data_IF_542280191933
#
_entry.id   IF_542280191933
#
_cell.length_a   1.000
_cell.length_b   1.000
_cell.length_c   1.000
_cell.angle_alpha   90.00
_cell.angle_beta   90.00
_cell.angle_gamma   90.00
#
_symmetry.space_group_name_H-M   'P 1'
#
loop_
_entity.id
_entity.type
_entity.pdbx_description
1 polymer ?
#
# COMPACT_ATOMS: atom_id res chain seq x y z
N UNK A 1 -8.09 -25.23 -49.39
CA UNK A 1 -8.26 -25.08 -50.64
C UNK A 1 -10.14 -24.66 -50.61
N UNK A 2 -10.64 -25.54 -50.76
CA UNK A 2 -12.17 -25.34 -51.14
C UNK A 2 -12.93 -24.70 -50.17
N UNK A 3 -11.96 -24.97 -48.48
CA UNK A 3 -12.74 -23.50 -47.69
C UNK A 3 -12.13 -22.52 -47.74
N UNK A 4 -10.76 -21.94 -47.90
CA UNK A 4 -10.48 -21.01 -48.29
C UNK A 4 -10.89 -20.25 -49.65
N UNK A 5 -11.66 -20.45 -50.88
CA UNK A 5 -11.67 -20.19 -52.02
C UNK A 5 -13.24 -19.88 -51.56
N UNK A 6 -14.47 -20.33 -50.51
CA UNK A 6 -15.53 -19.98 -50.42
C UNK A 6 -15.25 -18.61 -49.20
N UNK A 7 -14.55 -18.57 -48.61
CA UNK A 7 -14.27 -17.22 -47.73
C UNK A 7 -13.83 -16.49 -48.03
N UNK A 8 -12.76 -16.17 -49.61
CA UNK A 8 -12.60 -15.34 -50.46
C UNK A 8 -13.82 -15.22 -51.23
N UNK A 9 -14.75 -16.06 -51.81
CA UNK A 9 -15.48 -15.83 -52.65
C UNK A 9 -16.85 -14.56 -51.39
N UNK A 10 -17.23 -14.99 -50.40
CA UNK A 10 -17.64 -13.86 -49.38
C UNK A 10 -17.28 -13.29 -49.37
N UNK A 11 -15.69 -13.07 -48.74
CA UNK A 11 -15.01 -11.80 -48.53
C UNK A 11 -15.10 -10.64 -49.93
N UNK A 12 -14.97 -10.81 -51.00
CA UNK A 12 -15.44 -10.33 -52.46
C UNK A 12 -16.50 -9.84 -53.23
N UNK A 13 -17.35 -10.63 -52.32
CA UNK A 13 -19.02 -10.68 -52.71
C UNK A 13 -19.83 -9.63 -51.77
N UNK A 14 -19.71 -10.10 -50.36
CA UNK A 14 -20.46 -9.42 -49.85
C UNK A 14 -20.18 -8.50 -48.87
N UNK A 15 -20.26 -7.10 -48.59
CA UNK A 15 -19.57 -6.04 -48.24
C UNK A 15 -19.92 -6.10 -46.61
N UNK A 16 -20.96 -6.84 -46.24
CA UNK A 16 -20.76 -7.18 -44.74
C UNK A 16 -20.07 -7.91 -43.98
N UNK A 17 -19.71 -9.01 -44.67
CA UNK A 17 -18.97 -10.06 -44.57
C UNK A 17 -17.41 -9.64 -44.14
N UNK A 18 -16.99 -8.66 -45.53
CA UNK A 18 -15.78 -7.92 -45.63
C UNK A 18 -15.86 -7.21 -44.45
N UNK A 19 -16.79 -6.15 -44.24
CA UNK A 19 -16.58 -5.35 -42.89
C UNK A 19 -16.39 -6.17 -41.81
N UNK A 20 -16.85 -7.29 -41.40
CA UNK A 20 -16.72 -8.25 -40.37
C UNK A 20 -15.60 -8.46 -39.76
N UNK A 21 -15.02 -8.69 -41.15
CA UNK A 21 -13.54 -9.26 -41.53
C UNK A 21 -12.13 -8.28 -40.87
N UNK A 22 -12.19 -7.17 -41.56
CA UNK A 22 -11.45 -5.89 -41.41
C UNK A 22 -11.70 -5.45 -39.70
N UNK A 23 -13.43 -5.41 -39.18
CA UNK A 23 -13.30 -5.36 -37.71
C UNK A 23 -12.31 -6.67 -37.05
N UNK A 24 -12.40 -7.51 -37.26
CA UNK A 24 -11.68 -8.56 -36.21
C UNK A 24 -10.29 -8.74 -36.92
N UNK A 25 -9.72 -8.24 -37.99
CA UNK A 25 -8.03 -7.60 -38.68
C UNK A 25 -7.67 -6.41 -37.45
N UNK A 26 -8.55 -5.77 -37.74
CA UNK A 26 -8.32 -4.20 -37.04
C UNK A 26 -8.09 -4.75 -34.94
N UNK A 27 -9.29 -5.49 -35.07
CA UNK A 27 -9.64 -5.92 -32.94
C UNK A 27 -8.09 -6.71 -32.96
N UNK A 28 -7.74 -7.73 -33.28
CA UNK A 28 -6.62 -8.70 -33.48
C UNK A 28 -5.36 -7.58 -33.14
N UNK A 29 -4.80 -6.89 -34.67
CA UNK A 29 -3.52 -6.03 -34.59
C UNK A 29 -3.77 -5.63 -33.68
N UNK A 30 -4.80 -4.94 -32.73
CA UNK A 30 -5.09 -3.74 -31.45
C UNK A 30 -5.02 -4.39 -30.35
N UNK A 31 -5.13 -5.88 -30.63
CA UNK A 31 -4.77 -6.36 -29.55
C UNK A 31 -3.43 -6.87 -29.35
N UNK A 32 -3.21 -7.09 -30.43
CA UNK A 32 -1.44 -7.79 -29.96
C UNK A 32 -0.82 -6.29 -29.94
N UNK A 33 -0.97 -5.15 -30.16
CA UNK A 33 -0.22 -3.49 -29.77
C UNK A 33 -0.90 -3.56 -28.47
N UNK A 34 -2.06 -3.69 -27.94
CA UNK A 34 -2.24 -3.24 -26.38
C UNK A 34 -1.32 -4.31 -25.39
N UNK A 35 -0.80 -5.92 -25.74
CA UNK A 35 0.21 -6.56 -25.49
C UNK A 35 1.52 -5.66 -25.45
N UNK A 36 1.94 -5.95 -26.26
CA UNK A 36 3.27 -5.17 -26.63
C UNK A 36 3.31 -3.63 -25.59
N UNK A 37 2.59 -3.22 -26.11
CA UNK A 37 2.47 -1.65 -24.99
C UNK A 37 2.67 -2.31 -23.73
N UNK A 38 1.44 -3.23 -22.85
CA UNK A 38 1.51 -3.47 -21.66
C UNK A 38 2.92 -4.43 -21.02
N UNK A 39 3.30 -5.47 -22.15
CA UNK A 39 4.88 -5.72 -21.66
C UNK A 39 5.99 -4.48 -21.65
N UNK A 40 6.13 -3.37 -22.54
CA UNK A 40 6.93 -2.47 -22.30
C UNK A 40 6.57 -1.68 -21.12
N UNK A 41 5.43 -0.91 -20.53
CA UNK A 41 4.85 -0.66 -19.55
C UNK A 41 5.49 -1.69 -18.24
N UNK A 42 5.01 -2.90 -18.67
CA UNK A 42 5.60 -3.76 -17.57
C UNK A 42 7.07 -3.37 -17.40
N UNK A 43 7.77 -4.24 -18.00
CA UNK A 43 9.45 -3.80 -18.12
C UNK A 43 9.78 -2.07 -17.68
N UNK A 44 9.02 -1.39 -17.79
CA UNK A 44 9.77 -0.26 -17.13
C UNK A 44 9.49 0.12 -15.90
N UNK A 45 8.28 -0.50 -15.34
CA UNK A 45 8.01 -0.41 -14.06
C UNK A 45 8.66 -1.41 -13.59
N UNK A 46 9.18 -2.58 -14.03
CA UNK A 46 10.29 -3.29 -13.28
C UNK A 46 11.57 -2.59 -12.73
N UNK A 47 12.18 -1.96 -13.87
CA UNK A 47 13.39 -1.64 -13.90
C UNK A 47 13.15 -0.49 -12.88
N UNK A 48 12.09 0.46 -12.91
CA UNK A 48 12.20 1.68 -11.94
C UNK A 48 11.98 1.72 -10.83
N UNK A 49 11.41 -0.08 -10.32
CA UNK A 49 11.62 -0.80 -8.93
C UNK A 49 13.10 -1.24 -8.70
N UNK A 50 13.75 -1.67 -10.21
CA UNK A 50 15.23 -2.58 -9.43
C UNK A 50 15.87 -1.00 -9.20
N UNK A 51 15.37 0.15 -9.72
CA UNK A 51 17.03 1.32 -9.11
C UNK A 51 16.16 1.90 -8.34
N UNK A 52 15.30 1.68 -7.77
CA UNK A 52 14.78 2.11 -6.72
C UNK A 52 15.47 1.11 -5.36
N UNK A 53 15.20 0.42 -5.70
CA UNK A 53 16.23 -0.67 -4.53
C UNK A 53 17.52 -0.46 -4.52
N UNK A 54 18.52 -0.08 -5.65
CA UNK A 54 19.50 -0.15 -5.75
C UNK A 54 19.89 1.25 -4.90
N UNK A 55 18.92 2.51 -5.16
CA UNK A 55 19.25 3.72 -4.53
C UNK A 55 19.13 3.07 -3.06
N UNK A 56 18.26 2.51 -2.51
CA UNK A 56 18.39 1.93 -1.25
C UNK A 56 19.33 1.56 -0.77
N UNK A 57 19.75 0.57 -1.44
CA UNK A 57 21.05 -0.23 -1.09
C UNK A 57 22.18 0.43 -1.10
N UNK A 58 22.02 1.17 -2.20
CA UNK A 58 23.56 2.09 -1.90
C UNK A 58 23.66 2.98 -0.85
N UNK A 59 22.11 3.58 -0.56
CA UNK A 59 21.89 4.46 1.04
C UNK A 59 22.36 3.87 2.01
N UNK A 60 21.72 2.77 2.19
CA UNK A 60 21.89 1.67 3.07
C UNK A 60 23.47 0.96 3.44
N UNK A 61 24.07 1.22 2.75
CA UNK A 61 25.57 0.39 2.76
C UNK A 61 26.52 1.93 3.11
N UNK A 62 25.94 2.42 2.93
CA UNK A 62 26.60 3.72 3.22
C UNK A 62 26.46 3.70 4.43
N UNK A 63 25.68 3.57 5.46
CA UNK A 63 25.62 3.84 6.80
C UNK A 63 26.23 2.64 7.63
N UNK A 64 27.10 2.71 8.56
CA UNK A 64 27.69 1.84 8.86
C UNK A 64 27.52 2.19 10.69
N UNK A 65 27.18 1.40 11.41
CA UNK A 65 26.29 0.82 12.52
C UNK A 65 28.06 0.34 13.50
N UNK A 66 28.05 1.68 13.98
CA UNK A 66 29.34 1.58 15.15
C UNK A 66 29.20 1.38 16.62
N UNK A 67 29.74 0.73 17.40
CA UNK A 67 29.92 0.85 18.88
C UNK A 67 28.63 -0.11 19.36
N UNK A 68 28.39 -1.10 18.99
CA UNK A 68 27.57 -2.07 18.96
C UNK A 68 26.01 -1.66 18.48
N UNK A 69 25.89 -0.78 17.94
CA UNK A 69 24.74 0.17 17.53
C UNK A 69 24.07 1.05 17.79
N UNK A 70 25.34 1.44 18.65
CA UNK A 70 24.64 2.53 19.15
C UNK A 70 24.84 4.23 18.89
N UNK A 71 25.61 4.07 17.68
CA UNK A 71 26.45 5.36 16.97
C UNK A 71 25.88 4.69 15.01
N UNK A 72 25.06 5.66 14.17
CA UNK A 72 25.70 5.22 13.15
C UNK A 72 25.95 6.23 12.12
N UNK A 73 26.46 5.82 11.32
CA UNK A 73 27.91 6.61 11.05
C UNK A 73 28.15 6.81 9.20
N UNK A 74 27.27 7.59 8.42
CA UNK A 74 28.33 7.73 7.11
C UNK A 74 29.52 8.23 7.03
N UNK A 75 30.68 7.79 6.84
CA UNK A 75 32.14 7.81 6.24
C UNK A 75 32.26 8.92 4.83
N UNK A 76 31.28 8.36 4.41
CA UNK A 76 31.50 8.92 2.62
C UNK A 76 30.58 10.32 2.46
N UNK A 77 29.82 10.70 3.10
CA UNK A 77 28.96 12.11 3.36
C UNK A 77 28.99 12.79 4.48
N UNK A 78 30.22 12.13 5.54
CA UNK A 78 30.97 12.98 6.68
C UNK A 78 29.06 13.15 7.77
N UNK A 79 28.49 12.57 8.20
CA UNK A 79 27.37 12.28 8.63
C UNK A 79 26.96 11.46 9.58
N UNK A 80 27.07 11.71 11.21
CA UNK A 80 26.27 10.86 11.93
C UNK A 80 25.15 10.98 11.91
N UNK A 81 24.23 10.31 12.59
CA UNK A 81 22.65 9.64 13.00
C UNK A 81 22.34 9.59 14.23
N UNK A 82 21.76 10.54 15.23
CA UNK A 82 21.51 10.53 16.38
C UNK A 82 20.05 10.82 17.02
N UNK A 83 19.64 9.84 17.51
CA UNK A 83 18.21 10.06 17.34
C UNK A 83 17.32 10.26 16.68
N UNK A 84 17.66 9.58 15.63
CA UNK A 84 17.02 9.84 14.11
C UNK A 84 17.35 11.16 13.85
N UNK A 85 18.23 11.60 13.76
CA UNK A 85 18.53 13.29 13.64
C UNK A 85 19.98 13.21 13.27
N UNK A 86 19.74 13.54 11.55
CA UNK A 86 21.26 13.60 10.71
C UNK A 86 21.96 14.64 11.12
N UNK A 87 23.47 14.71 11.33
CA UNK A 87 24.13 15.91 11.60
C UNK A 87 25.46 15.80 10.98
N UNK A 88 26.47 16.95 10.60
CA UNK A 88 27.49 16.60 10.33
C UNK A 88 28.64 16.46 11.01
N UNK A 89 29.76 16.01 10.42
CA UNK A 89 30.73 15.61 11.13
C UNK A 89 31.16 17.50 12.23
N UNK A 90 31.49 18.23 10.90
CA UNK A 90 31.96 19.97 11.24
C UNK A 90 30.67 20.08 12.61
N UNK A 91 29.90 19.28 12.81
CA UNK A 91 28.76 20.30 13.67
C UNK A 91 28.95 19.77 15.19
N UNK A 92 29.51 18.89 15.03
CA UNK A 92 30.00 18.09 16.35
C UNK A 92 31.31 18.61 17.35
N UNK A 93 31.31 19.68 18.31
CA UNK A 93 31.55 20.56 19.02
C UNK A 93 32.39 19.53 20.33
N UNK A 94 31.52 18.47 20.83
CA UNK A 94 32.16 17.75 21.65
C UNK A 94 30.94 17.00 22.28
N UNK A 95 31.61 15.94 23.01
CA UNK A 95 30.96 14.53 23.96
C UNK A 95 30.89 14.65 25.19
N UNK A 96 30.29 14.14 26.00
CA UNK A 96 30.67 13.93 27.26
C UNK A 96 29.91 12.65 27.90
N UNK A 97 30.21 12.36 28.70
CA UNK A 97 29.58 11.14 29.29
C UNK A 97 28.51 11.92 30.81
N UNK A 98 27.61 11.20 30.52
CA UNK A 98 26.84 11.58 31.28
C UNK A 98 26.16 10.25 32.34
N UNK A 99 26.38 10.19 33.42
CA UNK A 99 25.82 9.27 34.67
C UNK A 99 25.31 8.90 35.57
N UNK A 100 23.90 8.88 36.09
CA UNK A 100 23.46 9.43 37.40
C UNK A 100 23.50 8.00 38.45
N UNK A 101 24.26 7.92 39.25
CA UNK A 101 24.28 7.12 40.37
C UNK A 101 23.48 7.15 41.80
N UNK A 102 23.02 5.98 41.77
CA UNK A 102 22.39 5.98 43.01
C UNK A 102 23.08 4.57 43.92
N UNK A 103 22.41 3.97 44.88
CA UNK A 103 22.52 3.32 45.81
C UNK A 103 21.52 2.34 46.96
N UNK A 104 21.57 1.04 46.14
CA UNK A 104 20.80 -0.05 47.35
C UNK A 104 21.17 -0.70 48.29
N UNK A 105 20.41 -0.31 49.05
CA UNK A 105 20.91 -1.34 50.44
C UNK A 105 20.32 -2.67 50.95
N UNK A 106 21.62 -3.72 51.36
CA UNK A 106 20.89 -5.04 51.16
C UNK A 106 21.52 -5.40 52.46
N UNK A 107 20.14 -5.73 53.09
CA UNK A 107 20.77 -6.26 54.53
C UNK A 107 20.88 -7.34 54.66
N UNK A 108 21.73 -8.52 55.25
CA UNK A 108 22.05 -9.82 54.82
C UNK A 108 21.89 -10.29 56.65
N UNK A 109 20.76 -11.34 57.14
CA UNK A 109 20.49 -11.42 58.19
C UNK A 109 20.82 -13.39 58.44
N UNK A 110 22.01 -13.56 59.08
CA UNK A 110 22.03 -15.04 59.27
C UNK A 110 21.64 -15.79 61.00
N UNK A 111 20.28 -16.23 60.26
CA UNK A 111 19.51 -16.69 61.67
C UNK A 111 19.54 -18.30 61.79
N UNK A 112 20.18 -18.47 62.92
CA UNK A 112 20.67 -19.86 64.06
C UNK A 112 19.32 -20.28 64.80
N UNK A 113 18.38 -20.68 64.41
CA UNK A 113 17.01 -21.07 65.35
C UNK A 113 17.26 -22.77 65.62
N UNK A 114 18.02 -22.94 66.83
CA UNK A 114 17.19 -24.11 67.61
C UNK A 114 16.09 -24.28 68.24
N UNK A 115 15.80 -25.32 66.99
CA UNK A 115 13.72 -25.70 67.62
C UNK A 115 13.90 -26.82 68.80
N UNK A 116 13.13 -26.68 69.31
CA UNK A 116 12.98 -27.32 70.67
C UNK A 116 11.77 -27.84 70.42
N UNK A 117 11.79 -29.65 69.16
CA UNK A 117 10.11 -29.97 69.11
C UNK A 117 9.38 -30.33 70.57
N UNK A 118 8.01 -29.71 70.12
CA UNK A 118 6.91 -30.44 70.49
C UNK A 118 5.96 -30.79 69.82
N UNK A 119 5.29 -31.44 69.37
CA UNK A 119 4.83 -31.96 68.25
C UNK A 119 2.80 -31.85 69.23
N UNK A 120 1.88 -31.14 68.40
CA UNK A 120 0.34 -31.47 68.73
C UNK A 120 -0.27 -30.94 67.55
N UNK A 121 -0.62 -32.04 66.35
CA UNK A 121 -1.45 -32.43 65.40
C UNK A 121 -3.07 -31.34 65.57
N UNK A 122 -2.98 -30.76 64.05
CA UNK A 122 -4.42 -30.24 63.93
C UNK A 122 -4.47 -29.82 62.30
N UNK A 123 -4.31 -30.21 61.54
CA UNK A 123 -4.84 -29.79 60.13
C UNK A 123 -4.35 -29.20 59.26
N UNK A 124 -3.95 -29.69 57.72
CA UNK A 124 -4.04 -29.21 56.82
C UNK A 124 -2.25 -29.34 56.64
N UNK A 125 -0.95 -29.95 56.15
CA UNK A 125 -0.35 -30.40 55.40
C UNK A 125 -1.32 -30.48 53.76
N UNK A 126 -0.62 -30.09 52.78
CA UNK A 126 1.00 -29.64 52.38
C UNK A 126 1.16 -28.58 50.85
N UNK A 127 2.35 -28.02 50.80
CA UNK A 127 2.08 -27.51 49.88
C UNK A 127 3.10 -26.28 49.71
N UNK A 128 4.61 -26.82 50.01
CA UNK A 128 5.84 -26.62 49.59
C UNK A 128 6.31 -25.41 49.82
N UNK A 129 7.22 -25.26 50.97
CA UNK A 129 8.29 -24.22 50.64
C UNK A 129 9.08 -24.18 49.61
N UNK A 130 9.54 -23.00 49.25
CA UNK A 130 10.81 -22.61 48.27
C UNK A 130 10.90 -21.58 47.97
N UNK A 131 12.04 -20.30 48.50
CA UNK A 131 12.68 -19.16 48.16
C UNK A 131 12.08 -17.84 47.76
N UNK A 132 12.01 -17.22 48.73
CA UNK A 132 12.25 -15.90 48.02
C UNK A 132 12.00 -14.66 48.39
N UNK A 133 12.47 -13.83 49.22
CA UNK A 133 12.28 -12.30 49.53
C UNK A 133 10.93 -11.79 50.18
N UNK A 134 11.21 -11.33 51.63
CA UNK A 134 10.53 -10.87 52.46
C UNK A 134 10.73 -9.18 52.42
N UNK A 135 10.24 -8.79 51.37
CA UNK A 135 9.83 -6.96 51.31
C UNK A 135 8.71 -6.95 52.53
N UNK A 136 10.09 -6.30 53.74
CA UNK A 136 9.35 -6.02 55.03
C UNK A 136 9.87 -4.59 54.97
N UNK A 137 9.64 -3.41 54.74
CA UNK A 137 8.99 -2.46 54.66
C UNK A 137 9.15 -2.27 56.08
N UNK A 138 10.47 -1.60 56.83
CA UNK A 138 10.09 -1.12 58.30
C UNK A 138 10.35 0.37 58.44
N UNK A 139 8.83 0.60 58.68
CA UNK A 139 8.37 1.40 59.46
C UNK A 139 8.13 1.41 60.39
N UNK A 140 8.49 2.13 61.64
CA UNK A 140 8.76 2.29 62.74
C UNK A 140 7.47 2.67 63.30
N UNK A 141 6.77 1.59 64.07
CA UNK A 141 6.20 2.39 65.45
C UNK A 141 5.62 1.35 66.51
N UNK A 142 6.84 1.44 67.76
CA UNK A 142 6.23 1.14 69.32
C UNK A 142 5.24 0.17 69.15
N UNK A 143 5.82 -0.89 69.89
CA UNK A 143 4.83 -1.51 71.54
C UNK A 143 5.16 -2.97 71.18
N UNK A 144 5.67 -3.67 72.54
CA UNK A 144 5.87 -5.14 72.82
C UNK A 144 7.12 -5.70 73.22
N UNK A 145 7.49 -5.74 74.23
CA UNK A 145 9.00 -6.30 74.96
C UNK A 145 8.53 -7.72 75.23
N UNK A 146 8.98 -8.55 74.37
CA UNK A 146 8.70 -9.74 74.34
C UNK A 146 10.34 -10.34 74.26
N UNK A 147 11.14 -10.83 75.40
CA UNK A 147 12.76 -11.16 75.32
C UNK A 147 12.54 -12.28 74.97
N UNK A 148 12.82 -12.47 73.26
CA UNK A 148 13.47 -13.54 72.72
C UNK A 148 15.14 -13.10 72.49
N UNK A 149 16.08 -13.56 72.89
CA UNK A 149 17.15 -13.54 72.86
C UNK A 149 17.19 -14.49 71.26
N UNK A 150 17.34 -13.42 70.18
CA UNK A 150 17.62 -13.59 68.82
C UNK A 150 19.24 -12.85 68.40
N UNK A 151 20.58 -13.80 69.13
CA UNK A 151 21.22 -13.39 68.29
C UNK A 151 21.95 -13.85 66.90
N UNK A 152 21.43 -12.28 66.54
CA UNK A 152 21.44 -12.79 64.90
C UNK A 152 22.75 -11.34 64.49
N UNK A 153 23.77 -11.20 63.74
CA UNK A 153 24.85 -10.32 62.94
C UNK A 153 23.84 -10.20 62.17
N UNK A 154 23.50 -8.55 61.62
CA UNK A 154 22.97 -8.36 60.34
C UNK A 154 24.13 -7.42 59.76
N UNK A 155 24.42 -7.51 59.00
CA UNK A 155 25.45 -6.89 58.15
C UNK A 155 24.74 -6.41 57.23
N UNK A 156 24.68 -4.99 56.59
CA UNK A 156 24.14 -3.97 55.79
C UNK A 156 25.17 -3.64 55.05
N UNK A 157 25.32 -3.70 53.97
CA UNK A 157 25.98 -3.40 52.27
C UNK A 157 25.49 -2.19 51.54
N UNK A 158 25.87 -1.33 51.32
CA UNK A 158 25.56 -0.54 49.96
C UNK A 158 26.33 -0.83 48.91
N UNK A 159 25.38 -1.45 47.77
CA UNK A 159 25.75 -1.47 46.35
C UNK A 159 25.64 -0.35 45.64
N UNK A 160 26.41 0.07 45.02
CA UNK A 160 26.38 1.40 44.23
C UNK A 160 25.80 0.74 42.47
N UNK A 161 24.84 1.40 42.56
CA UNK A 161 23.96 1.56 41.11
C UNK A 161 24.11 2.59 40.23
N UNK A 162 23.59 2.44 38.84
CA UNK A 162 23.67 3.48 38.17
C UNK A 162 21.96 3.04 37.56
N UNK A 163 21.40 4.28 37.51
CA UNK A 163 20.23 4.55 36.90
C UNK A 163 19.69 4.96 35.24
N UNK A 164 21.17 5.63 34.80
CA UNK A 164 21.04 6.00 33.59
C UNK A 164 22.39 6.37 33.30
N UNK A 165 22.76 6.05 32.28
CA UNK A 165 24.27 5.91 31.61
C UNK A 165 23.44 6.46 30.22
N UNK A 166 24.52 7.52 29.31
CA UNK A 166 24.16 8.00 28.42
C UNK A 166 25.65 8.50 27.71
N UNK A 167 25.68 9.55 26.71
CA UNK A 167 26.54 10.32 26.18
C UNK A 167 26.02 11.54 25.53
N UNK A 168 26.41 12.54 25.95
CA UNK A 168 25.87 13.62 25.87
C UNK A 168 27.01 14.82 24.67
N UNK A 169 26.52 14.65 23.26
CA UNK A 169 26.93 15.18 22.34
C UNK A 169 26.66 16.55 22.06
N UNK A 170 27.19 17.25 21.87
CA UNK A 170 26.99 18.85 21.52
C UNK A 170 27.12 18.92 20.13
N UNK A 171 26.28 18.99 19.56
CA UNK A 171 25.80 19.23 17.52
C UNK A 171 25.50 21.18 17.95
N UNK A 172 26.36 21.69 16.97
CA UNK A 172 26.34 23.27 16.92
C UNK A 172 25.58 23.94 18.43
N UNK A 173 25.96 23.59 19.97
CA UNK A 173 25.10 24.51 20.61
C UNK A 173 24.34 23.69 21.28
N UNK A 174 23.32 22.51 20.52
CA UNK A 174 22.88 21.79 21.19
C UNK A 174 23.40 20.18 21.82
N UNK A 175 22.34 19.75 22.70
CA UNK A 175 23.40 18.53 23.50
C UNK A 175 21.97 17.86 22.62
N UNK A 176 22.51 17.06 22.54
CA UNK A 176 21.22 15.79 22.16
C UNK A 176 22.14 14.35 22.91
N UNK A 177 20.77 12.98 23.80
CA UNK A 177 21.83 12.21 24.47
C UNK A 177 21.79 11.07 23.87
N UNK A 178 22.87 10.41 23.76
CA UNK A 178 22.81 8.68 23.12
C UNK A 178 22.49 7.88 24.42
N UNK A 179 21.00 7.45 24.73
CA UNK A 179 21.07 6.97 25.95
C UNK A 179 21.67 5.04 25.90
N UNK A 180 22.47 4.59 26.71
CA UNK A 180 23.08 3.49 26.25
C UNK A 180 22.52 2.29 27.78
N UNK A 181 21.98 3.06 28.35
CA UNK A 181 21.27 2.50 29.70
C UNK A 181 20.12 3.56 30.90
N UNK A 182 18.89 2.80 30.43
CA UNK A 182 17.28 3.68 31.34
C UNK A 182 16.77 2.90 32.34
N UNK A 183 18.01 1.80 32.77
CA UNK A 183 17.63 1.36 33.91
C UNK A 183 18.55 0.96 35.03
N UNK A 184 17.84 0.87 36.78
CA UNK A 184 18.44 0.40 37.80
C UNK A 184 19.86 -0.64 37.37
N UNK A 185 21.01 -0.79 37.42
CA UNK A 185 21.94 -1.74 37.44
C UNK A 185 23.23 -1.77 38.59
N UNK A 186 23.36 -2.40 39.07
CA UNK A 186 24.90 -2.47 39.83
C UNK A 186 25.69 -2.38 39.04
N UNK A 187 26.70 -0.93 39.74
CA UNK A 187 28.04 -0.76 38.61
C UNK A 187 29.02 -1.89 38.77
N UNK A 188 28.72 -2.99 39.32
CA UNK A 188 29.46 -4.32 39.33
C UNK A 188 29.34 -4.88 38.46
N UNK A 189 28.23 -4.78 37.79
CA UNK A 189 27.48 -5.80 36.76
C UNK A 189 28.16 -5.56 35.16
N UNK A 190 28.19 -7.02 34.63
CA UNK A 190 29.13 -6.52 33.24
C UNK A 190 28.04 -5.86 32.40
N UNK A 191 26.77 -5.53 32.18
CA UNK A 191 25.73 -4.49 31.70
C UNK A 191 26.59 -3.34 32.27
N UNK A 192 27.05 -3.00 33.20
CA UNK A 192 27.33 -1.95 33.20
C UNK A 192 28.81 -1.15 32.92
N UNK A 193 29.24 -2.12 32.88
CA UNK A 193 30.47 -2.30 32.51
C UNK A 193 30.66 -2.02 30.83
N UNK A 194 30.16 -3.02 30.32
CA UNK A 194 29.54 -2.79 28.88
C UNK A 194 29.27 -1.40 28.63
N UNK A 195 28.07 -1.06 29.00
CA UNK A 195 27.51 0.35 28.48
C UNK A 195 28.26 1.42 28.96
N UNK A 196 29.47 1.58 29.94
CA UNK A 196 30.15 2.32 30.49
C UNK A 196 31.33 1.93 28.83
N UNK A 197 32.13 1.33 28.48
CA UNK A 197 32.97 1.03 28.09
C UNK A 197 32.92 1.58 26.33
N UNK A 198 31.13 1.22 26.03
CA UNK A 198 30.79 1.84 24.89
C UNK A 198 30.68 3.37 24.48
N UNK A 199 30.51 3.98 26.13
CA UNK A 199 30.11 5.60 25.99
C UNK A 199 31.66 5.54 25.99
N UNK A 200 32.89 5.15 26.21
CA UNK A 200 33.65 5.89 25.91
C UNK A 200 34.20 5.78 24.62
N UNK A 201 33.48 4.77 23.94
CA UNK A 201 34.22 4.06 22.78
C UNK A 201 33.58 5.16 21.55
N UNK A 202 32.37 5.48 22.07
CA UNK A 202 31.82 6.95 21.38
C UNK A 202 32.03 8.17 21.73
N UNK A 203 32.60 8.50 22.59
CA UNK A 203 33.23 9.69 22.90
C UNK A 203 34.49 9.99 22.15
N UNK A 204 35.11 9.22 22.09
CA UNK A 204 36.89 8.80 21.51
C UNK A 204 36.35 8.98 20.21
N UNK A 205 35.10 8.23 19.42
CA UNK A 205 35.25 8.46 17.65
C UNK A 205 34.89 9.65 17.65
N UNK A 206 33.42 10.24 18.24
CA UNK A 206 33.31 11.41 17.91
C UNK A 206 33.80 12.55 17.75
N UNK A 207 35.33 12.50 18.97
CA UNK A 207 36.66 13.16 18.72
C UNK A 207 37.15 12.98 18.11
N UNK A 208 37.20 12.07 17.12
CA UNK A 208 38.31 11.81 16.10
C UNK A 208 37.27 12.17 14.75
N UNK A 209 35.79 11.88 14.74
CA UNK A 209 34.85 12.54 13.71
C UNK A 209 35.15 14.10 13.18
N UNK A 210 34.57 14.51 14.32
CA UNK A 210 34.65 16.14 14.38
C UNK A 210 35.68 16.76 13.58
N UNK A 211 36.83 16.02 13.53
CA UNK A 211 38.54 16.12 13.07
C UNK A 211 38.51 15.58 11.81
N UNK A 212 37.80 15.04 11.32
CA UNK A 212 38.06 14.54 10.11
C UNK A 212 37.16 16.01 8.82
N UNK A 213 37.84 15.57 7.73
CA UNK A 213 37.43 16.72 6.68
C UNK A 213 36.33 16.12 5.88
N UNK A 214 34.95 17.01 5.70
CA UNK A 214 33.67 16.32 5.19
C UNK A 214 33.67 16.52 3.82
N UNK A 215 33.69 15.29 3.31
CA UNK A 215 33.99 15.96 1.36
C UNK A 215 32.74 17.10 1.04
N UNK A 216 33.27 17.82 0.39
CA UNK A 216 32.51 18.64 -0.42
C UNK A 216 31.84 18.67 -1.39
N UNK A 217 32.14 17.54 -2.05
CA UNK A 217 31.86 17.15 -3.21
C UNK A 217 31.24 15.58 -3.37
N UNK A 218 30.55 15.49 -3.10
CA UNK A 218 29.35 13.80 -2.85
C UNK A 218 28.94 13.63 -3.79
N UNK A 219 29.35 12.54 -4.32
CA UNK A 219 28.71 11.78 -5.57
C UNK A 219 27.25 11.08 -4.94
N UNK A 220 26.00 11.55 -5.68
CA UNK A 220 24.62 11.19 -4.94
C UNK A 220 24.56 9.57 -5.32
N UNK A 221 23.67 9.35 -4.27
CA UNK A 221 23.61 7.56 -4.71
C UNK A 221 22.98 7.14 -5.90
N UNK A 222 22.15 8.77 -6.89
CA UNK A 222 21.62 8.35 -8.11
C UNK A 222 22.58 8.79 -8.85
N UNK A 223 23.90 9.19 -8.63
CA UNK A 223 24.88 9.52 -10.04
C UNK A 223 25.99 8.39 -9.61
N UNK A 224 25.29 7.07 -8.93
CA UNK A 224 26.34 6.02 -8.89
C UNK A 224 26.67 5.64 -10.24
N UNK A 225 27.38 4.34 -11.22
CA UNK A 225 27.50 3.96 -12.00
C UNK A 225 26.39 3.03 -12.07
N UNK A 226 26.20 2.10 -11.66
CA UNK A 226 25.06 1.09 -11.16
C UNK A 226 23.77 1.82 -11.63
N UNK A 227 23.29 2.83 -10.98
CA UNK A 227 22.21 3.39 -10.94
C UNK A 227 21.96 4.13 -12.26
N UNK A 228 23.15 4.49 -12.94
CA UNK A 228 23.38 5.11 -14.16
C UNK A 228 23.25 4.61 -15.38
N UNK A 229 23.53 3.28 -15.22
CA UNK A 229 23.24 2.42 -16.49
C UNK A 229 22.09 1.90 -16.41
N UNK A 230 20.91 1.63 -15.22
CA UNK A 230 19.54 1.16 -15.05
C UNK A 230 18.84 2.45 -15.88
N UNK A 231 19.22 3.93 -15.69
CA UNK A 231 18.91 5.32 -15.93
C UNK A 231 18.54 5.17 -17.69
N UNK A 232 19.83 4.87 -17.83
CA UNK A 232 20.02 4.72 -19.65
C UNK A 232 19.64 3.50 -20.16
N UNK A 233 19.16 2.67 -19.68
CA UNK A 233 18.10 1.10 -19.83
C UNK A 233 16.77 1.89 -20.12
N UNK A 234 16.31 2.14 -18.66
CA UNK A 234 14.75 2.85 -18.21
C UNK A 234 14.26 4.09 -19.71
N UNK A 235 15.45 4.91 -19.86
CA UNK A 235 15.36 5.90 -21.11
C UNK A 235 15.20 5.22 -22.57
N UNK A 236 16.00 4.22 -23.02
CA UNK A 236 15.91 3.29 -23.92
C UNK A 236 14.52 3.21 -24.18
N UNK A 237 14.24 2.10 -23.06
CA UNK A 237 12.53 1.36 -23.38
C UNK A 237 11.62 2.32 -22.83
N UNK A 238 11.53 3.04 -22.31
CA UNK A 238 10.61 4.69 -22.32
C UNK A 238 10.68 5.53 -23.84
N UNK A 239 11.86 5.74 -25.04
CA UNK A 239 11.67 6.38 -26.02
C UNK A 239 10.90 4.67 -26.96
N UNK A 240 10.99 3.40 -26.39
CA UNK A 240 10.95 2.33 -27.25
C UNK A 240 9.11 2.72 -26.99
N UNK A 241 8.76 2.60 -25.51
CA UNK A 241 7.41 2.56 -24.85
C UNK A 241 6.60 3.94 -26.31
N UNK A 242 7.58 5.11 -25.99
CA UNK A 242 6.70 6.34 -26.77
C UNK A 242 6.93 6.08 -28.23
N UNK A 243 7.92 5.77 -28.99
CA UNK A 243 7.99 5.59 -30.37
C UNK A 243 6.54 4.19 -30.83
N UNK A 244 6.45 3.19 -30.01
CA UNK A 244 5.04 2.36 -30.09
C UNK A 244 3.60 3.35 -29.95
N UNK A 245 3.71 4.10 -28.88
CA UNK A 245 2.63 4.85 -28.54
C UNK A 245 2.29 6.28 -29.95
N UNK A 246 3.48 6.59 -30.57
CA UNK A 246 3.39 7.28 -32.08
C UNK A 246 2.76 6.71 -33.30
N UNK A 247 3.42 5.29 -33.40
CA UNK A 247 2.81 4.63 -34.78
C UNK A 247 1.60 4.93 -34.26
N UNK A 248 0.92 4.81 -35.83
CA UNK A 248 -0.28 4.80 -36.25
C UNK A 248 -0.32 3.00 -36.38
N UNK A 249 -1.26 2.23 -36.02
CA UNK A 249 -1.43 1.22 -36.38
C UNK A 249 -1.71 0.45 -37.78
N UNK A 250 -1.49 0.40 -38.81
CA UNK A 250 -1.06 -0.91 -39.90
C UNK A 250 -1.79 -1.60 -39.86
N UNK A 251 -3.20 -2.05 -40.40
CA UNK A 251 -4.12 -2.87 -40.17
C UNK A 251 -3.60 -3.47 -41.74
N UNK A 252 -3.07 -5.30 -41.47
CA UNK A 252 -2.48 -5.93 -42.83
C UNK A 252 -4.00 -6.84 -42.63
N UNK A 253 -4.49 -6.71 -44.41
CA UNK A 253 -5.33 -8.04 -44.61
C UNK A 253 -4.60 -9.28 -44.93
N UNK A 254 -5.36 -10.29 -43.96
CA UNK A 254 -4.59 -11.59 -44.38
C UNK A 254 -4.26 -12.24 -45.76
N UNK A 255 -3.51 -12.82 -46.39
CA UNK A 255 -3.17 -13.28 -48.22
C UNK A 255 -4.66 -13.75 -48.57
N UNK A 256 -5.09 -14.68 -47.70
CA UNK A 256 -6.37 -15.27 -47.84
C UNK A 256 -7.87 -15.02 -48.20
N UNK A 257 -7.92 -13.68 -48.17
CA UNK A 257 -8.47 -12.52 -48.73
C UNK A 257 -7.75 -12.22 -50.22
N UNK A 258 -6.90 -12.28 -50.59
CA UNK A 258 -6.56 -11.69 -52.05
C UNK A 258 -6.86 -12.82 -53.04
N UNK A 259 -6.77 -12.51 -54.20
CA UNK A 259 -6.78 -13.49 -55.62
C UNK A 259 -5.45 -13.08 -56.35
N UNK A 260 -4.80 -14.04 -56.82
CA UNK A 260 -3.24 -14.38 -57.29
C UNK A 260 -3.26 -12.59 -58.25
N UNK A 261 -3.71 -12.46 -58.89
CA UNK A 261 -4.08 -11.19 -59.87
C UNK A 261 -3.80 -9.67 -59.34
N UNK A 262 -4.64 -9.55 -57.32
CA UNK A 262 -4.57 -8.60 -57.04
C UNK A 262 -3.38 -8.75 -55.64
N UNK A 263 -2.68 -9.93 -55.85
CA UNK A 263 -1.58 -9.86 -54.78
C UNK A 263 -0.45 -8.60 -54.58
N UNK A 264 -0.39 -7.87 -56.13
CA UNK A 264 0.24 -6.71 -55.98
C UNK A 264 -0.18 -5.57 -55.35
N UNK A 265 -1.23 -5.40 -54.76
CA UNK A 265 -2.10 -3.72 -54.89
C UNK A 265 -1.97 -3.66 -53.28
N UNK A 266 -1.99 -2.64 -52.62
CA UNK A 266 -1.94 -2.45 -51.26
C UNK A 266 -3.46 -2.70 -51.00
N UNK A 267 -3.13 -2.81 -49.55
CA UNK A 267 -4.32 -3.13 -48.66
C UNK A 267 -5.60 -2.21 -48.89
N UNK A 268 -4.90 -0.70 -49.15
CA UNK A 268 -6.04 0.27 -48.98
C UNK A 268 -6.88 0.39 -50.66
N UNK A 269 -6.06 0.25 -51.46
CA UNK A 269 -6.59 0.14 -52.94
C UNK A 269 -7.12 -1.20 -53.44
N UNK A 270 -6.77 -1.99 -52.53
CA UNK A 270 -7.50 -3.36 -52.82
C UNK A 270 -8.81 -3.05 -52.52
N UNK A 271 -9.54 -2.92 -51.14
CA UNK A 271 -10.55 -2.25 -50.33
C UNK A 271 -11.27 -1.22 -51.23
N UNK A 272 -10.98 -0.18 -51.82
CA UNK A 272 -11.36 0.88 -52.79
C UNK A 272 -12.06 -0.23 -54.06
N UNK A 273 -11.13 -0.60 -54.36
CA UNK A 273 -11.32 -1.54 -55.83
C UNK A 273 -12.63 -2.82 -55.61
N UNK A 274 -12.65 -3.21 -54.16
CA UNK A 274 -13.81 -4.21 -54.13
C UNK A 274 -15.31 -3.23 -53.77
N UNK A 275 -15.19 -1.97 -53.31
CA UNK A 275 -16.17 -1.00 -52.84
C UNK A 275 -16.66 -0.56 -54.28
N UNK A 276 -15.51 -0.17 -55.18
CA UNK A 276 -15.98 -0.19 -56.77
C UNK A 276 -17.23 -0.96 -57.18
N UNK A 277 -16.11 -2.27 -57.16
CA UNK A 277 -17.42 -3.00 -57.72
C UNK A 277 -18.07 -3.78 -57.20
N UNK A 278 -18.54 -3.31 -55.76
CA UNK A 278 -19.84 -3.29 -55.03
C UNK A 278 -21.05 -2.20 -55.45
N UNK A 279 -20.67 -0.76 -55.69
CA UNK A 279 -21.55 -0.21 -56.51
C UNK A 279 -21.94 -0.23 -58.27
N UNK A 280 -21.09 -0.88 -58.65
CA UNK A 280 -20.99 -1.40 -60.27
C UNK A 280 -22.31 -2.38 -59.75
N UNK A 281 -22.14 -3.33 -59.30
CA UNK A 281 -22.58 -4.58 -58.98
C UNK A 281 -24.49 -4.04 -58.37
N UNK A 282 -25.01 -2.95 -57.88
CA UNK A 282 -26.23 -2.47 -56.78
C UNK A 282 -26.50 -1.23 -58.35
N UNK A 283 -25.73 -0.77 -58.81
CA UNK A 283 -26.67 -0.32 -60.17
C UNK A 283 -26.86 -0.88 -61.27
N UNK A 284 -26.28 -2.07 -61.14
CA UNK A 284 -27.20 -3.43 -62.63
C UNK A 284 -27.77 -3.97 -61.95
N UNK A 285 -28.22 -4.06 -60.88
CA UNK A 285 -29.13 -4.89 -59.96
C UNK A 285 -30.21 -4.03 -59.89
N UNK A 286 -29.89 -2.81 -59.66
CA UNK A 286 -31.12 -1.56 -60.18
C UNK A 286 -31.44 -1.56 -61.66
N UNK A 287 -31.09 -1.45 -62.65
CA UNK A 287 -31.64 -1.44 -63.96
C UNK A 287 -31.88 -2.64 -64.03
N UNK A 288 -31.04 -3.42 -64.01
CA UNK A 288 -32.16 -5.00 -64.21
C UNK A 288 -33.34 -4.94 -63.39
N UNK A 289 -33.88 -4.37 -62.23
CA UNK A 289 -35.11 -4.38 -61.60
C UNK A 289 -35.82 -3.50 -62.22
N UNK A 290 -35.37 -2.45 -62.94
CA UNK A 290 -36.23 -1.13 -63.41
C UNK A 290 -36.96 -2.08 -65.05
N UNK A 291 -36.02 -2.73 -65.57
CA UNK A 291 -36.16 -3.40 -66.79
C UNK A 291 -37.16 -4.45 -67.04
N UNK A 292 -37.40 -5.35 -65.58
CA UNK A 292 -37.89 -6.03 -65.42
C UNK A 292 -39.35 -6.06 -64.89
N UNK A 293 -39.89 -4.70 -64.79
CA UNK A 293 -40.91 -4.18 -64.03
C UNK A 293 -41.49 -3.36 -65.10
N UNK A 294 -42.82 -3.92 -65.10
CA UNK A 294 -43.55 -2.60 -66.86
C UNK A 294 -44.00 -1.46 -65.90
N UNK A 295 -44.16 -0.80 -66.77
CA UNK A 295 -44.78 0.67 -65.94
C UNK A 295 -46.12 0.37 -65.24
N UNK A 296 -46.19 1.55 -64.19
CA UNK A 296 -47.33 1.14 -63.10
C UNK A 296 -48.34 1.75 -64.02
N UNK A 297 -48.95 0.44 -64.26
CA UNK A 297 -50.77 0.99 -64.78
C UNK A 297 -51.25 1.39 -62.93
N UNK A 298 -51.61 2.60 -63.69
CA UNK A 298 -53.10 3.38 -63.36
C UNK A 298 -54.19 2.97 -63.01
N UNK A 299 -54.31 1.84 -62.19
CA UNK A 299 -55.10 1.79 -61.12
C UNK A 299 -54.74 1.48 -59.61
N UNK A 300 -55.05 2.65 -59.10
CA UNK A 300 -55.44 2.17 -57.44
C UNK A 300 -55.20 3.90 -56.81
N UNK A 301 -55.60 4.58 -57.63
CA UNK A 301 -55.35 6.36 -56.95
C UNK A 301 -56.44 6.65 -56.17
N UNK A 302 -57.67 5.88 -55.40
CA UNK A 302 -58.95 5.78 -55.55
C UNK A 302 -59.18 5.38 -54.11
N UNK A 303 -58.45 4.49 -53.30
CA UNK A 303 -58.97 4.28 -51.98
C UNK A 303 -57.41 4.39 -51.09
N UNK A 304 -56.98 5.27 -51.13
CA UNK A 304 -55.95 5.27 -50.03
C UNK A 304 -56.12 6.79 -49.46
N UNK A 305 -56.72 7.84 -50.44
CA UNK A 305 -57.24 8.99 -49.94
C UNK A 305 -57.76 8.91 -48.35
N UNK A 306 -58.32 8.43 -48.59
CA UNK A 306 -59.58 8.12 -46.95
C UNK A 306 -58.93 7.64 -45.39
N UNK A 307 -57.98 7.42 -45.43
CA UNK A 307 -56.87 6.70 -44.94
C UNK A 307 -56.14 7.08 -44.10
N UNK A 308 -55.58 8.72 -44.67
CA UNK A 308 -54.29 9.33 -44.25
C UNK A 308 -54.66 10.62 -43.88
N UNK A 309 -56.06 11.20 -43.89
CA UNK A 309 -56.20 12.17 -43.18
C UNK A 309 -56.48 12.75 -41.62
N UNK A 310 -56.69 10.78 -41.19
CA UNK A 310 -56.55 10.96 -39.58
C UNK A 310 -55.32 10.97 -38.51
N UNK A 311 -54.56 10.43 -39.50
CA UNK A 311 -52.72 10.64 -38.77
C UNK A 311 -52.13 11.86 -38.83
N UNK A 312 -53.22 13.04 -39.00
CA UNK A 312 -52.18 14.20 -39.21
C UNK A 312 -52.98 15.29 -38.09
N UNK A 313 -53.15 13.93 -36.63
CA UNK A 313 -53.37 15.46 -35.65
C UNK A 313 -52.93 14.42 -33.73
N UNK A 314 -51.87 14.35 -34.00
CA UNK A 314 -50.69 14.06 -32.84
C UNK A 314 -49.01 14.00 -33.05
N UNK A 315 -48.53 15.18 -32.33
CA UNK A 315 -47.01 15.07 -32.31
C UNK A 315 -46.70 16.01 -33.16
N UNK A 316 -47.22 16.98 -33.22
CA UNK A 316 -46.18 18.58 -33.72
C UNK A 316 -46.17 19.29 -32.33
N UNK A 317 -44.93 19.33 -31.46
CA UNK A 317 -44.81 20.18 -30.35
C UNK A 317 -43.48 19.63 -29.72
N UNK A 318 -42.76 20.41 -30.00
CA UNK A 318 -41.36 21.65 -29.15
C UNK A 318 -40.04 21.50 -30.57
N UNK A 319 -39.95 22.44 -30.70
CA UNK A 319 -38.91 23.65 -31.39
C UNK A 319 -38.06 22.67 -32.26
N UNK A 320 -37.57 22.75 -33.17
CA UNK A 320 -37.25 24.27 -34.62
C UNK A 320 -36.20 24.94 -33.71
N UNK A 321 -35.00 24.93 -34.32
CA UNK A 321 -33.87 26.04 -34.31
C UNK A 321 -32.89 25.57 -35.93
N UNK A 322 -32.89 26.38 -36.89
CA UNK A 322 -32.24 26.48 -38.60
C UNK A 322 -31.04 26.47 -38.90
N UNK A 323 -31.03 25.35 -40.12
CA UNK A 323 -29.79 25.40 -41.11
C UNK A 323 -29.30 27.02 -41.15
N UNK A 324 -27.98 27.00 -41.20
CA UNK A 324 -27.33 27.93 -42.16
C UNK A 324 -26.16 27.56 -42.81
N UNK A 325 -26.24 27.89 -43.99
CA UNK A 325 -24.55 27.23 -44.76
C UNK A 325 -23.53 27.64 -44.38
N UNK A 326 -22.32 26.44 -44.83
CA UNK A 326 -21.14 27.13 -45.63
C UNK A 326 -20.45 28.03 -44.94
N UNK A 327 -19.18 27.59 -44.03
CA UNK A 327 -17.71 27.98 -44.31
C UNK A 327 -17.36 26.99 -43.16
N UNK A 328 -15.97 26.89 -43.14
CA UNK A 328 -14.86 26.94 -42.20
C UNK A 328 -14.81 25.46 -41.51
N UNK A 329 -14.25 24.75 -42.30
CA UNK A 329 -13.50 23.03 -42.56
C UNK A 329 -12.72 22.93 -41.42
N UNK A 330 -11.95 24.38 -40.96
CA UNK A 330 -10.61 23.92 -39.82
C UNK A 330 -10.80 23.95 -38.60
N UNK A 331 -12.17 24.00 -38.33
CA UNK A 331 -12.18 24.49 -36.70
C UNK A 331 -12.50 22.87 -36.15
N UNK A 332 -13.11 21.58 -36.92
CA UNK A 332 -13.50 20.64 -36.39
C UNK A 332 -12.65 19.30 -36.20
N UNK A 333 -11.17 19.21 -36.31
CA UNK A 333 -10.33 18.69 -35.60
C UNK A 333 -9.46 18.77 -34.58
N UNK A 334 -10.09 20.19 -34.02
CA UNK A 334 -9.67 20.30 -32.58
C UNK A 334 -10.71 20.06 -31.42
N UNK A 335 -12.30 19.87 -31.96
CA UNK A 335 -13.18 19.39 -31.11
C UNK A 335 -13.25 18.22 -30.76
N UNK A 336 -13.22 17.00 -32.11
CA UNK A 336 -13.52 15.47 -31.93
C UNK A 336 -12.01 15.37 -31.04
N UNK A 337 -11.10 15.88 -31.13
CA UNK A 337 -9.71 15.51 -30.17
C UNK A 337 -9.79 15.63 -28.32
N UNK A 338 -10.89 16.73 -28.33
CA UNK A 338 -11.13 17.04 -26.86
C UNK A 338 -12.30 15.85 -26.68
N UNK A 339 -13.13 15.52 -27.44
CA UNK A 339 -13.97 14.97 -27.09
C UNK A 339 -13.92 13.66 -26.54
N UNK A 340 -12.99 12.43 -27.51
CA UNK A 340 -12.36 11.43 -27.39
C UNK A 340 -11.66 11.40 -26.25
N UNK A 341 -11.07 12.17 -25.94
CA UNK A 341 -9.90 12.31 -24.62
C UNK A 341 -11.03 12.39 -23.35
N UNK A 342 -11.79 13.79 -23.34
CA UNK A 342 -12.41 13.74 -22.04
C UNK A 342 -13.74 12.18 -21.68
N UNK A 343 -13.80 11.53 -23.15
CA UNK A 343 -14.59 10.00 -22.75
C UNK A 343 -13.56 8.76 -22.33
N UNK A 344 -12.48 8.82 -23.12
CA UNK A 344 -11.13 7.78 -22.70
C UNK A 344 -10.74 7.93 -21.07
N UNK A 345 -10.33 9.28 -20.51
CA UNK A 345 -10.39 9.82 -19.19
C UNK A 345 -11.25 9.76 -18.47
N UNK A 346 -12.88 9.88 -18.90
CA UNK A 346 -14.23 9.68 -18.24
C UNK A 346 -14.13 7.99 -17.75
N UNK A 347 -13.84 6.99 -18.63
CA UNK A 347 -13.77 5.82 -18.76
C UNK A 347 -12.10 4.85 -17.90
N UNK A 348 -11.74 5.42 -18.30
CA UNK A 348 -10.32 4.91 -17.52
C UNK A 348 -10.48 5.62 -15.67
N UNK A 349 -10.92 7.34 -16.16
CA UNK A 349 -11.25 7.62 -14.23
C UNK A 349 -12.16 6.45 -13.45
N UNK A 350 -13.10 6.09 -13.97
CA UNK A 350 -14.72 5.37 -13.68
C UNK A 350 -14.06 3.96 -12.85
N UNK A 351 -13.93 3.25 -14.09
CA UNK A 351 -12.47 2.04 -13.40
C UNK A 351 -11.57 1.90 -12.99
N UNK A 352 -11.05 3.16 -12.71
CA UNK A 352 -9.61 3.66 -11.54
C UNK A 352 -10.35 3.88 -10.39
N UNK A 353 -11.55 4.59 -10.15
CA UNK A 353 -12.81 4.37 -8.96
C UNK A 353 -13.43 3.52 -8.47
N UNK A 354 -13.69 2.12 -9.38
CA UNK A 354 -14.02 1.07 -9.17
C UNK A 354 -12.89 0.19 -8.32
N UNK A 355 -11.96 0.53 -9.13
CA UNK A 355 -11.07 0.00 -8.47
C UNK A 355 -10.56 -0.48 -7.10
N UNK A 356 -10.66 1.80 -7.07
CA UNK A 356 -10.01 2.15 -5.78
C UNK A 356 -11.00 1.46 -4.57
N UNK A 357 -12.72 1.66 -4.94
CA UNK A 357 -13.48 1.31 -4.22
C UNK A 357 -13.44 -0.18 -4.15
N UNK A 358 -12.70 -0.94 -4.83
CA UNK A 358 -13.58 -2.42 -4.54
C UNK A 358 -11.78 -2.64 -3.35
N UNK A 359 -10.63 -2.12 -3.79
CA UNK A 359 -9.61 -2.35 -2.93
C UNK A 359 -9.64 -1.23 -1.41
N UNK A 360 -10.13 -0.37 -1.73
CA UNK A 360 -10.83 0.37 -0.13
C UNK A 360 -11.91 -0.26 0.26
N UNK A 361 -12.74 -1.38 0.24
CA UNK A 361 -13.73 -2.22 0.67
C UNK A 361 -12.63 -3.25 1.32
N UNK A 362 -12.39 -3.68 0.15
CA UNK A 362 -11.02 -5.09 0.63
C UNK A 362 -10.06 -5.00 2.09
N UNK A 363 -9.72 -3.57 1.84
CA UNK A 363 -8.87 -3.32 3.15
C UNK A 363 -9.58 -2.79 4.28
N UNK A 364 -10.93 -2.07 3.95
CA UNK A 364 -11.53 -2.38 5.52
C UNK A 364 -11.88 -3.31 6.03
N UNK A 365 -12.53 -4.25 5.03
CA UNK A 365 -13.08 -6.05 5.69
C UNK A 365 -11.85 -6.33 5.75
N UNK A 366 -10.80 -6.37 5.90
CA UNK A 366 -9.24 -6.85 6.41
C UNK A 366 -9.19 -6.48 7.94
N UNK A 367 -8.92 -4.96 7.70
CA UNK A 367 -8.73 -4.52 8.97
C UNK A 367 -9.72 -4.51 10.29
N UNK A 368 -10.92 -4.54 9.99
CA UNK A 368 -12.05 -4.79 10.82
C UNK A 368 -12.15 -5.98 11.25
N UNK A 369 -11.44 -7.03 10.58
CA UNK A 369 -11.25 -8.32 10.92
C UNK A 369 -10.20 -8.63 11.98
N UNK A 370 -9.04 -7.78 11.38
CA UNK A 370 -8.75 -7.90 12.65
C UNK A 370 -8.64 -6.98 13.77
N UNK A 371 -9.28 -6.42 14.00
CA UNK A 371 -9.04 -5.54 14.86
C UNK A 371 -10.47 -6.36 16.07
N UNK A 372 -11.71 -7.25 15.30
CA UNK A 372 -11.89 -8.12 15.55
C UNK A 372 -11.61 -8.86 16.34
N UNK A 373 -10.89 -9.73 15.79
CA UNK A 373 -10.14 -10.63 16.35
C UNK A 373 -9.39 -10.28 18.04
N UNK A 374 -8.86 -9.02 17.40
CA UNK A 374 -7.96 -8.28 19.03
C UNK A 374 -8.70 -8.01 19.90
N UNK A 375 -10.22 -7.58 19.49
CA UNK A 375 -11.39 -7.96 20.90
C UNK A 375 -11.81 -9.11 21.67
N UNK A 376 -11.52 -10.16 20.58
CA UNK A 376 -11.58 -11.10 21.46
C UNK A 376 -10.61 -11.58 22.14
N UNK A 377 -9.61 -11.64 21.58
CA UNK A 377 -8.42 -11.52 22.52
C UNK A 377 -8.62 -10.53 23.98
N UNK A 378 -8.79 -9.56 23.88
CA UNK A 378 -8.90 -8.61 24.96
C UNK A 378 -10.26 -9.26 26.13
N UNK A 379 -11.25 -9.73 25.35
CA UNK A 379 -12.70 -10.61 25.81
C UNK A 379 -12.09 -11.64 26.70
N UNK A 380 -10.93 -12.64 26.52
CA UNK A 380 -10.59 -14.00 26.86
C UNK A 380 -9.88 -12.78 28.08
N UNK A 381 -8.97 -12.27 28.12
CA UNK A 381 -8.32 -11.50 29.35
C UNK A 381 -9.53 -10.34 30.26
N UNK A 382 -10.24 -10.06 29.47
CA UNK A 382 -11.45 -9.41 30.16
C UNK A 382 -12.21 -10.05 31.51
N UNK A 383 -12.54 -11.66 30.81
CA UNK A 383 -13.15 -12.36 31.50
C UNK A 383 -12.37 -13.35 32.54
N UNK A 384 -10.91 -12.64 32.61
CA UNK A 384 -9.84 -13.31 33.57
C UNK A 384 -10.03 -12.07 34.84
N UNK A 385 -10.14 -10.83 34.54
CA UNK A 385 -10.88 -9.68 35.62
C UNK A 385 -11.71 -9.23 35.83
N UNK A 386 -12.84 -9.05 35.00
CA UNK A 386 -14.12 -8.89 35.00
C UNK A 386 -15.11 -9.46 34.04
N UNK A 387 -16.03 -9.98 34.63
CA UNK A 387 -17.21 -10.21 33.77
C UNK A 387 -17.92 -9.68 32.28
N UNK A 388 -17.93 -8.43 32.73
CA UNK A 388 -18.31 -7.12 32.46
C UNK A 388 -17.80 -6.64 31.35
N UNK A 389 -16.27 -6.68 31.58
CA UNK A 389 -15.39 -6.31 30.67
C UNK A 389 -15.17 -6.93 29.36
N UNK A 390 -15.09 -8.53 29.81
CA UNK A 390 -15.26 -9.76 28.91
C UNK A 390 -16.33 -9.68 28.05
N UNK A 391 -17.74 -9.34 28.81
CA UNK A 391 -18.59 -9.45 27.62
C UNK A 391 -19.18 -8.14 26.85
N UNK A 392 -18.40 -7.16 27.04
CA UNK A 392 -18.70 -5.85 26.26
C UNK A 392 -17.20 -5.87 25.08
N UNK A 393 -16.40 -6.75 25.24
CA UNK A 393 -15.20 -6.89 23.89
C UNK A 393 -15.70 -7.71 23.49
N UNK A 394 -16.36 -8.87 23.76
CA UNK A 394 -16.67 -10.19 23.01
C UNK A 394 -17.99 -9.44 21.84
N UNK A 395 -19.09 -8.52 22.59
CA UNK A 395 -20.02 -8.00 22.00
C UNK A 395 -19.89 -6.93 20.94
N UNK A 396 -18.46 -6.02 21.69
CA UNK A 396 -17.81 -5.10 20.39
C UNK A 396 -17.18 -5.70 18.97
N UNK A 397 -16.50 -7.42 19.42
CA UNK A 397 -16.16 -8.05 18.20
C UNK A 397 -16.90 -8.42 17.37
N UNK A 398 -18.40 -8.85 17.98
CA UNK A 398 -19.05 -9.51 17.07
C UNK A 398 -19.92 -8.71 16.28
N UNK A 399 -19.99 -7.39 16.46
CA UNK A 399 -20.78 -6.24 15.82
C UNK A 399 -20.16 -6.02 14.91
N UNK A 400 -18.76 -5.91 15.15
CA UNK A 400 -17.35 -5.11 14.00
C UNK A 400 -16.96 -5.85 13.07
N UNK A 401 -17.76 -7.59 13.25
CA UNK A 401 -16.69 -8.34 12.25
C UNK A 401 -17.74 -8.25 11.21
N UNK A 402 -17.21 -7.98 9.99
CA UNK A 402 -17.48 -8.20 8.86
C UNK A 402 -18.71 -9.11 8.01
N UNK A 403 -17.85 -10.28 8.44
CA UNK A 403 -18.63 -11.77 8.55
C UNK A 403 -20.18 -11.87 9.27
N UNK A 404 -19.57 -10.96 10.68
CA UNK A 404 -21.27 -11.30 11.17
C UNK A 404 -22.21 -10.58 10.67
N UNK A 405 -21.37 -9.50 10.35
CA UNK A 405 -22.40 -8.73 9.73
C UNK A 405 -23.33 -8.69 8.45
N UNK A 406 -22.53 -9.58 7.74
CA UNK A 406 -23.38 -10.23 6.42
C UNK A 406 -24.45 -11.67 7.00
N UNK A 407 -24.29 -12.02 8.01
CA UNK A 407 -24.72 -13.06 8.57
C UNK A 407 -26.11 -13.06 9.30
N UNK A 408 -25.57 -11.67 10.00
CA UNK A 408 -26.94 -11.15 11.04
C UNK A 408 -27.96 -10.37 10.74
N UNK A 409 -27.58 -9.35 10.15
CA UNK A 409 -27.86 -7.84 9.73
C UNK A 409 -28.41 -7.90 8.21
N UNK A 410 -28.16 -9.18 7.24
CA UNK A 410 -28.61 -8.90 5.85
C UNK A 410 -30.27 -8.67 5.78
N UNK A 411 -31.12 -8.27 6.51
CA UNK A 411 -32.37 -8.26 6.06
C UNK A 411 -33.15 -7.11 6.50
N UNK A 412 -32.35 -5.99 7.53
CA UNK A 412 -33.44 -4.40 8.69
C UNK A 412 -32.62 -3.29 8.18
N UNK A 413 -30.77 -3.44 9.12
CA UNK A 413 -30.43 -2.41 9.42
C UNK A 413 -29.11 -2.23 8.25
N UNK A 414 -28.97 -1.07 7.53
CA UNK A 414 -27.89 -0.85 7.12
C UNK A 414 -27.20 0.17 8.05
N UNK A 415 -26.12 -0.51 8.44
CA UNK A 415 -25.57 0.43 9.52
C UNK A 415 -24.32 1.10 8.59
N UNK A 416 -23.81 2.16 8.67
CA UNK A 416 -22.84 2.76 7.77
C UNK A 416 -21.67 2.48 8.10
N UNK A 417 -20.50 2.50 7.71
CA UNK A 417 -19.41 2.04 7.69
C UNK A 417 -18.50 3.00 8.44
N UNK A 418 -18.90 4.41 9.02
CA UNK A 418 -18.62 5.05 10.13
C UNK A 418 -19.05 5.19 11.59
N UNK A 419 -20.30 4.45 11.25
CA UNK A 419 -21.00 4.09 12.50
C UNK A 419 -20.45 3.00 13.56
N UNK A 420 -19.30 1.96 12.57
CA UNK A 420 -18.23 1.17 13.04
C UNK A 420 -17.25 1.43 13.72
N UNK A 421 -16.38 2.32 13.61
CA UNK A 421 -15.52 2.88 13.92
C UNK A 421 -16.04 3.51 15.35
N UNK A 422 -17.21 4.19 15.67
CA UNK A 422 -17.49 4.61 16.61
C UNK A 422 -17.86 3.74 17.57
N UNK A 423 -18.34 3.04 17.42
CA UNK A 423 -18.82 1.27 18.09
C UNK A 423 -17.43 0.73 18.39
N UNK A 424 -16.40 0.54 17.75
CA UNK A 424 -15.15 0.18 17.88
C UNK A 424 -14.49 1.13 18.85
N UNK A 425 -14.54 2.42 18.93
CA UNK A 425 -13.69 3.24 19.50
C UNK A 425 -14.44 3.33 21.29
N UNK A 426 -16.05 3.71 20.87
CA UNK A 426 -16.68 3.31 22.57
C UNK A 426 -16.35 1.81 23.01
N UNK A 427 -16.38 1.27 22.68
CA UNK A 427 -16.40 -0.05 22.80
C UNK A 427 -15.68 -0.63 23.33
N UNK A 428 -14.19 -0.57 23.03
CA UNK A 428 -12.90 -0.72 23.54
C UNK A 428 -12.85 0.52 24.87
N UNK A 429 -12.82 1.56 24.54
CA UNK A 429 -12.93 2.37 25.71
C UNK A 429 -13.90 2.15 27.14
N UNK A 430 -14.82 1.48 26.95
CA UNK A 430 -16.05 1.08 27.72
C UNK A 430 -15.26 -0.22 28.29
N UNK A 431 -14.72 -1.10 27.52
CA UNK A 431 -14.23 -2.23 28.11
C UNK A 431 -12.70 -2.41 28.90
N UNK A 432 -12.24 -0.94 28.55
CA UNK A 432 -11.12 -0.67 29.58
C UNK A 432 -11.20 -0.19 30.71
N UNK A 433 -12.45 0.70 30.84
CA UNK A 433 -13.06 1.85 31.86
C UNK A 433 -13.11 0.18 32.74
N UNK A 434 -13.59 -0.33 32.58
CA UNK A 434 -14.62 -1.56 33.61
C UNK A 434 -13.43 -2.52 34.44
N UNK A 435 -12.47 -2.00 33.86
CA UNK A 435 -11.55 -3.17 34.47
C UNK A 435 -11.16 -2.78 36.02
N UNK A 436 -11.36 -3.48 36.92
CA UNK A 436 -10.92 -3.04 38.28
C UNK A 436 -9.87 -2.12 38.29
N UNK A 437 -9.49 -0.88 39.15
CA UNK A 437 -8.41 0.42 39.35
C UNK A 437 -7.42 -0.52 40.02
N UNK A 438 -6.46 -0.55 39.53
CA UNK A 438 -5.62 -1.75 40.84
C UNK A 438 -5.37 -0.96 41.96
N UNK A 439 -5.91 -1.32 43.08
CA UNK A 439 -5.97 -1.35 44.06
C UNK A 439 -4.79 -2.16 45.40
#
# INVERSE_FOLDING_TARGET
MANEERELEKFVNDPRYREKVMERVRRDADRDREKQIKELESECTKLSKIRTNEIKKITKSRWEKAVGGNLVINRTEGKIKINDTECLFSSIKGAKLHMESAHRIVTTGKINSKEKNHASLGGAAAGAFVGGVPEAIIGGTVLGKTKTKTTGSTTSNQIPTCTHLGVLVNIDGFTSEITLLSSQVDQSSWTFQTAESNAQKIIALLGTLAHTPVPENILKPEEEPSVRLLDEQLLSKQRELEAMNAQNPIYELPEMYRTDEQRNLSDDEYLRYLQQMDRQRSENNAENRRTVMPEPTVRNMSQRTVASEQASQNVNHRNAIPEREVQNADQQAAAFGTTERVVSQRQTGHRANENLQKVGNAIYNIAFWVFSLMNVLFSVYGFSKSWISGTLFLATALIINPKMNELVWSKKVELPKWSMILILIVGFFAGVLTFPAAQ
#
